data_IF_478669980299
#
_entry.id   IF_478669980299
#
_cell.length_a   1.000
_cell.length_b   1.000
_cell.length_c   1.000
_cell.angle_alpha   90.00
_cell.angle_beta   90.00
_cell.angle_gamma   90.00
#
_symmetry.space_group_name_H-M   'P 1'
#
loop_
_entity.id
_entity.type
_entity.pdbx_description
1 polymer ?
#
# COMPACT_ATOMS: atom_id res chain seq x y z
N UNK A 1 29.54 -10.83 15.07
CA UNK A 1 28.73 -9.66 16.16
C UNK A 1 27.84 -8.75 15.46
N UNK A 2 28.29 -8.01 14.43
CA UNK A 2 27.33 -7.22 13.48
C UNK A 2 26.28 -8.15 13.03
N UNK A 3 25.81 -8.99 12.56
CA UNK A 3 25.05 -9.85 11.44
C UNK A 3 23.96 -10.17 13.01
N UNK A 4 24.47 -11.15 14.01
CA UNK A 4 23.72 -11.25 15.31
C UNK A 4 23.25 -9.98 15.88
N UNK A 5 23.73 -8.99 16.14
CA UNK A 5 23.05 -7.52 16.29
C UNK A 5 21.82 -7.02 15.18
N UNK A 6 22.26 -7.45 14.39
CA UNK A 6 21.38 -7.21 12.75
C UNK A 6 20.20 -7.79 12.93
N UNK A 7 20.48 -9.35 13.24
CA UNK A 7 19.26 -10.47 13.27
C UNK A 7 18.17 -10.04 14.72
N UNK A 8 19.25 -9.88 15.87
CA UNK A 8 18.78 -9.19 17.21
C UNK A 8 17.09 -8.16 16.92
N UNK A 9 18.19 -7.33 16.31
CA UNK A 9 17.04 -5.88 15.60
C UNK A 9 15.73 -5.42 14.93
N UNK A 10 16.46 -6.89 14.15
CA UNK A 10 15.23 -7.27 12.84
C UNK A 10 14.00 -8.16 13.60
N UNK A 11 14.11 -8.73 14.84
CA UNK A 11 13.40 -9.65 15.72
C UNK A 11 12.40 -8.76 16.41
N UNK A 12 13.26 -7.57 17.14
CA UNK A 12 12.73 -6.71 18.33
C UNK A 12 11.96 -5.98 17.37
N UNK A 13 12.35 -5.15 15.90
CA UNK A 13 11.45 -4.28 14.68
C UNK A 13 10.36 -5.52 14.69
N UNK A 14 10.16 -6.57 14.32
CA UNK A 14 8.97 -7.18 13.77
C UNK A 14 7.79 -7.29 15.21
N UNK A 15 8.29 -7.81 16.13
CA UNK A 15 7.64 -8.07 17.39
C UNK A 15 7.06 -6.99 17.30
N UNK A 16 7.78 -5.76 17.85
CA UNK A 16 6.93 -4.42 17.60
C UNK A 16 5.69 -4.17 16.63
N UNK A 17 6.14 -4.41 15.33
CA UNK A 17 5.17 -4.24 14.35
C UNK A 17 3.91 -4.89 14.17
N UNK A 18 4.07 -6.41 14.93
CA UNK A 18 3.10 -7.19 15.01
C UNK A 18 2.27 -6.58 16.30
N UNK A 19 2.62 -6.05 17.09
CA UNK A 19 2.07 -5.63 18.54
C UNK A 19 1.05 -4.77 17.81
N UNK A 20 1.67 -3.45 16.94
CA UNK A 20 1.31 -2.15 16.80
C UNK A 20 0.06 -2.43 15.53
N UNK A 21 -0.06 -3.55 15.02
CA UNK A 21 -1.15 -4.42 14.12
C UNK A 21 -2.27 -4.74 15.32
N UNK A 22 -1.95 -5.55 15.86
CA UNK A 22 -2.77 -5.87 16.70
C UNK A 22 -3.75 -5.14 17.40
N UNK A 23 -3.26 -4.25 17.93
CA UNK A 23 -3.86 -3.16 19.16
C UNK A 23 -4.89 -2.17 17.73
N UNK A 24 -4.44 -1.85 16.96
CA UNK A 24 -5.34 -0.68 15.59
C UNK A 24 -6.20 -1.80 15.34
N UNK A 25 -5.96 -3.36 15.28
CA UNK A 25 -7.03 -3.88 14.54
C UNK A 25 -8.00 -4.10 15.86
N UNK A 26 -7.89 -4.27 17.06
CA UNK A 26 -8.17 -4.75 18.23
C UNK A 26 -9.40 -3.24 18.41
N UNK A 27 -8.85 -1.98 17.86
CA UNK A 27 -9.45 -0.33 18.32
C UNK A 27 -9.90 -0.41 16.94
N UNK A 28 -10.33 -0.94 15.78
CA UNK A 28 -11.06 -1.12 14.80
C UNK A 28 -10.23 -0.22 13.73
N UNK A 29 -9.05 0.59 13.81
CA UNK A 29 -8.14 1.38 13.22
C UNK A 29 -7.91 1.24 12.30
N UNK A 30 -8.36 1.36 10.75
CA UNK A 30 -7.82 1.26 9.76
C UNK A 30 -6.17 0.93 9.41
N UNK A 31 -5.18 0.20 9.13
CA UNK A 31 -3.53 -0.05 9.05
C UNK A 31 -2.69 1.01 7.72
N UNK A 32 -3.62 1.86 8.07
CA UNK A 32 -3.48 3.31 6.69
C UNK A 32 -2.50 4.11 7.46
N UNK A 33 -1.06 4.37 7.18
CA UNK A 33 -0.25 4.95 8.25
C UNK A 33 -0.25 6.66 7.49
N UNK A 34 -1.69 7.22 7.83
CA UNK A 34 -2.40 8.56 7.74
C UNK A 34 -2.58 9.39 9.13
N UNK A 35 -2.46 10.64 9.14
CA UNK A 35 -2.91 10.89 10.78
C UNK A 35 -3.45 12.50 9.85
N UNK A 36 -4.52 12.87 10.79
CA UNK A 36 -5.18 14.17 11.15
C UNK A 36 -4.47 14.88 12.35
N UNK A 37 -3.80 16.05 12.04
CA UNK A 37 -3.61 17.01 12.85
C UNK A 37 -4.52 18.20 12.92
N UNK A 38 -5.24 18.13 13.99
CA UNK A 38 -5.74 19.71 14.34
C UNK A 38 -5.89 20.39 15.27
N UNK A 39 -5.67 21.44 15.48
CA UNK A 39 -5.20 22.34 16.48
C UNK A 39 -6.41 22.91 17.33
N UNK A 40 -6.52 22.80 18.99
CA UNK A 40 -7.53 22.94 19.54
C UNK A 40 -7.03 24.28 20.58
N UNK A 41 -8.03 25.52 20.60
CA UNK A 41 -7.18 26.66 20.70
C UNK A 41 -8.27 26.71 21.85
N UNK A 42 -7.74 27.39 23.49
CA UNK A 42 -8.97 27.37 24.57
C UNK A 42 -9.06 29.11 24.59
N UNK A 43 -8.42 30.38 23.61
CA UNK A 43 -8.83 31.18 23.57
C UNK A 43 -9.11 32.14 22.47
N UNK A 44 -10.19 32.81 22.06
CA UNK A 44 -10.74 33.25 20.98
C UNK A 44 -9.50 34.23 20.59
N UNK A 45 -8.47 33.70 20.18
CA UNK A 45 -7.72 34.47 19.23
C UNK A 45 -7.79 34.18 17.39
N UNK A 46 -6.83 35.19 16.76
CA UNK A 46 -6.74 34.61 15.18
C UNK A 46 -6.30 33.35 15.22
N UNK A 47 -7.04 32.49 14.48
CA UNK A 47 -6.70 31.32 13.70
C UNK A 47 -5.08 30.22 13.49
N UNK A 48 -4.94 29.87 13.96
CA UNK A 48 -3.53 29.09 14.15
C UNK A 48 -3.61 28.80 12.53
N UNK A 49 -2.58 29.26 11.91
CA UNK A 49 -2.04 28.56 10.35
C UNK A 49 -1.01 27.75 10.48
N UNK A 50 -1.20 26.42 10.14
CA UNK A 50 -0.63 25.32 9.98
C UNK A 50 0.52 25.03 8.92
N UNK A 51 1.47 25.58 9.52
CA UNK A 51 2.41 25.81 8.24
C UNK A 51 3.05 24.45 7.73
N UNK A 52 3.61 23.87 6.34
CA UNK A 52 3.42 22.73 5.70
C UNK A 52 4.77 22.49 5.95
N UNK A 53 5.81 22.82 6.04
CA UNK A 53 7.39 22.99 6.40
C UNK A 53 7.35 22.74 7.67
N UNK A 54 6.73 23.49 8.89
CA UNK A 54 6.83 23.09 10.16
C UNK A 54 6.36 21.33 10.42
N UNK A 55 4.97 21.22 10.07
CA UNK A 55 4.96 19.95 10.47
C UNK A 55 5.41 19.24 9.62
N UNK A 56 6.14 19.04 8.33
CA UNK A 56 6.92 18.12 7.82
C UNK A 56 8.03 18.02 9.07
N UNK A 57 8.66 18.89 9.54
CA UNK A 57 9.68 18.56 9.91
C UNK A 57 9.70 18.28 11.56
N UNK A 58 8.86 18.53 12.29
CA UNK A 58 7.82 18.00 13.31
C UNK A 58 7.39 16.47 13.12
N UNK A 59 6.99 16.07 12.46
CA UNK A 59 6.62 14.74 12.18
C UNK A 59 7.45 13.56 11.02
N UNK A 60 8.60 13.94 10.44
CA UNK A 60 9.91 13.77 10.51
C UNK A 60 11.03 13.08 11.33
N UNK A 61 10.34 13.74 12.64
CA UNK A 61 11.39 12.87 13.61
C UNK A 61 11.04 11.18 14.15
N UNK A 62 9.50 10.87 13.49
CA UNK A 62 8.74 9.44 13.72
C UNK A 62 9.09 8.58 13.05
N UNK A 63 9.63 9.06 11.36
CA UNK A 63 9.71 8.58 10.50
C UNK A 63 9.86 9.22 9.62
N UNK A 64 9.53 8.11 8.31
CA UNK A 64 9.84 9.03 6.86
C UNK A 64 8.41 9.52 6.17
N UNK A 65 8.34 10.46 6.61
CA UNK A 65 6.41 11.61 5.99
C UNK A 65 6.68 11.51 4.70
N UNK A 66 5.89 11.05 3.83
CA UNK A 66 5.42 11.22 2.48
C UNK A 66 4.72 12.15 1.99
N UNK A 67 3.74 12.91 2.70
CA UNK A 67 2.98 14.12 2.58
C UNK A 67 2.30 14.25 3.19
N UNK A 68 2.19 15.89 3.33
CA UNK A 68 1.66 17.13 4.23
C UNK A 68 0.91 17.73 3.33
N UNK A 69 -0.78 17.39 3.69
CA UNK A 69 -1.75 18.13 3.18
C UNK A 69 -1.94 19.09 4.41
N UNK A 70 -2.38 20.75 3.98
CA UNK A 70 -2.71 21.69 4.82
C UNK A 70 -4.15 22.16 4.82
N UNK A 71 -4.82 22.46 5.71
CA UNK A 71 -6.29 22.84 4.97
C UNK A 71 -6.94 24.13 6.60
N UNK A 72 -6.67 25.58 6.77
CA UNK A 72 -6.59 25.99 7.59
C UNK A 72 -6.18 25.55 8.97
N UNK A 73 -6.70 24.76 9.83
CA UNK A 73 -6.58 24.37 11.36
C UNK A 73 -5.94 23.38 11.61
N UNK A 74 -6.66 22.34 10.11
CA UNK A 74 -6.01 20.49 9.66
C UNK A 74 -5.18 20.58 9.15
N UNK A 75 -4.05 19.58 8.90
CA UNK A 75 -3.14 18.98 9.02
C UNK A 75 -3.55 17.28 8.62
N UNK A 76 -3.43 16.85 7.24
CA UNK A 76 -3.61 15.43 7.27
C UNK A 76 -1.80 15.12 6.62
N UNK A 77 -1.28 14.06 7.32
CA UNK A 77 0.40 13.36 7.63
C UNK A 77 0.39 12.08 7.12
N UNK A 78 1.16 11.74 6.02
CA UNK A 78 0.91 10.38 5.48
C UNK A 78 2.55 10.26 5.70
N UNK A 79 2.71 9.03 6.71
CA UNK A 79 3.95 7.96 6.39
C UNK A 79 4.21 6.97 6.11
N UNK A 80 5.45 6.56 5.37
CA UNK A 80 5.60 5.34 5.02
C UNK A 80 5.14 4.34 5.55
N UNK A 81 5.76 4.24 7.14
CA UNK A 81 4.99 3.13 7.71
C UNK A 81 4.15 3.25 9.05
N UNK A 82 3.50 2.52 9.49
CA UNK A 82 2.47 2.13 10.41
C UNK A 82 3.06 2.84 11.63
N UNK A 83 4.44 2.00 11.93
CA UNK A 83 5.29 2.31 13.36
C UNK A 83 5.37 3.52 13.45
N UNK A 84 6.01 4.33 12.30
CA UNK A 84 5.69 5.95 12.43
C UNK A 84 4.60 6.74 13.05
N UNK A 85 3.44 6.25 12.26
CA UNK A 85 2.00 6.90 12.45
C UNK A 85 1.79 6.69 13.63
N UNK A 86 1.51 5.26 14.10
CA UNK A 86 1.67 4.79 15.48
C UNK A 86 2.13 5.62 17.02
N UNK A 87 3.61 5.89 16.49
CA UNK A 87 4.62 6.38 17.31
C UNK A 87 4.07 8.08 17.27
N UNK A 88 4.34 8.80 15.95
CA UNK A 88 3.52 10.75 16.16
C UNK A 88 2.60 10.24 16.61
N UNK A 89 1.05 9.43 16.51
CA UNK A 89 0.28 9.92 17.06
C UNK A 89 0.09 9.63 18.92
N UNK A 90 0.91 8.14 19.55
CA UNK A 90 0.80 7.87 20.71
C UNK A 90 1.82 9.50 21.31
N UNK A 91 2.84 9.88 20.98
CA UNK A 91 3.39 11.33 21.84
C UNK A 91 2.86 12.44 21.19
N UNK A 92 2.16 12.32 20.74
CA UNK A 92 1.85 13.93 19.88
C UNK A 92 0.54 14.38 20.66
N UNK A 93 -0.87 13.35 20.33
CA UNK A 93 -2.16 13.19 20.49
C UNK A 93 -2.48 13.99 21.86
N UNK A 94 -3.13 15.13 22.15
CA UNK A 94 -3.40 15.72 23.73
C UNK A 94 -2.23 16.66 23.90
N UNK A 95 -1.04 16.52 22.95
CA UNK A 95 0.25 17.85 23.85
C UNK A 95 0.14 18.82 23.54
N UNK A 96 -0.09 19.52 24.53
CA UNK A 96 0.19 20.81 24.97
C UNK A 96 1.56 21.53 24.36
N UNK A 97 1.21 22.84 23.55
CA UNK A 97 2.60 23.34 23.50
C UNK A 97 3.03 24.10 24.06
N UNK A 98 4.12 24.36 24.83
CA UNK A 98 4.35 25.18 25.97
C UNK A 98 4.64 26.62 25.34
N UNK A 99 3.80 27.30 26.14
CA UNK A 99 3.92 29.17 25.82
C UNK A 99 2.68 29.43 24.82
N UNK A 100 2.33 28.62 24.57
CA UNK A 100 0.73 28.39 23.81
C UNK A 100 -0.44 27.45 24.16
N UNK A 101 -1.79 28.28 24.61
CA UNK A 101 -2.99 27.41 25.04
C UNK A 101 -3.82 26.54 23.94
N UNK A 102 -2.44 26.01 23.27
CA UNK A 102 -2.98 25.26 21.80
C UNK A 102 -2.45 23.60 22.13
N UNK A 103 -3.74 22.68 22.02
CA UNK A 103 -3.57 21.63 22.52
C UNK A 103 -3.46 20.83 21.07
N UNK A 104 -2.88 20.17 20.38
CA UNK A 104 -2.60 19.26 19.40
C UNK A 104 -3.48 18.20 19.48
N UNK A 105 -4.33 18.37 18.81
CA UNK A 105 -4.99 16.74 18.23
C UNK A 105 -4.70 16.13 17.37
N UNK A 106 -3.96 14.79 17.60
CA UNK A 106 -3.70 14.16 16.61
C UNK A 106 -4.60 13.03 16.63
N UNK A 107 -5.39 12.49 15.86
CA UNK A 107 -6.17 11.24 15.40
C UNK A 107 -5.68 10.57 14.02
N UNK A 108 -6.10 8.90 14.04
CA UNK A 108 -6.19 8.24 13.16
C UNK A 108 -7.20 9.30 11.91
N UNK A 109 -6.72 9.06 10.94
CA UNK A 109 -7.29 10.17 9.62
C UNK A 109 -7.83 8.41 8.72
N UNK A 110 -8.95 8.08 9.24
CA UNK A 110 -10.18 6.96 8.92
C UNK A 110 -10.50 7.24 7.23
N UNK A 111 -10.22 9.02 7.24
CA UNK A 111 -10.88 10.12 6.12
C UNK A 111 -9.91 9.58 4.63
N UNK A 112 -9.74 8.66 4.07
CA UNK A 112 -8.73 8.27 2.78
C UNK A 112 -8.38 9.49 2.29
N UNK A 113 -7.49 10.11 2.37
CA UNK A 113 -6.35 10.83 0.89
C UNK A 113 -6.86 10.36 -0.28
N UNK A 114 -7.45 11.14 -0.88
CA UNK A 114 -7.99 10.26 -1.74
C UNK A 114 -6.58 10.46 -3.34
N UNK A 115 -5.91 10.42 -3.46
CA UNK A 115 -4.95 11.32 -4.54
C UNK A 115 -3.96 9.62 -4.38
N UNK A 116 -4.41 8.83 -5.50
CA UNK A 116 -3.07 8.17 -6.15
C UNK A 116 -2.20 7.70 -5.50
N UNK A 117 -1.74 6.32 -5.67
CA UNK A 117 -0.88 5.39 -4.77
C UNK A 117 -0.43 5.84 -3.49
N UNK A 118 0.15 5.08 -2.81
CA UNK A 118 0.34 5.43 -1.51
C UNK A 118 1.30 5.99 -1.57
N UNK A 119 1.80 6.58 -2.86
CA UNK A 119 3.04 7.50 -3.25
C UNK A 119 2.37 8.27 -4.20
N UNK A 120 2.60 9.66 -3.86
CA UNK A 120 2.21 10.36 -5.32
C UNK A 120 2.90 10.32 -6.82
N UNK A 121 2.76 9.14 -7.80
CA UNK A 121 3.62 9.59 -9.13
C UNK A 121 3.53 10.99 -9.56
N UNK A 122 4.46 11.85 -9.68
CA UNK A 122 4.30 13.03 -10.59
C UNK A 122 3.89 12.31 -12.34
N UNK A 123 2.85 12.87 -12.97
CA UNK A 123 2.86 13.14 -13.97
C UNK A 123 1.91 14.01 -14.00
N UNK A 124 1.35 15.35 -14.43
CA UNK A 124 0.35 16.14 -15.18
C UNK A 124 -1.33 15.85 -15.36
N UNK A 125 -1.76 16.78 -15.33
CA UNK A 125 -2.83 17.36 -15.76
C UNK A 125 -4.07 16.53 -16.31
N UNK A 126 -5.32 16.38 -15.43
CA UNK A 126 -6.56 16.12 -15.80
C UNK A 126 -7.30 15.64 -14.55
N UNK A 127 -8.03 16.59 -13.58
CA UNK A 127 -8.55 16.22 -12.17
C UNK A 127 -9.67 15.43 -13.20
N UNK A 128 -9.78 14.01 -13.09
CA UNK A 128 -11.09 13.24 -13.10
C UNK A 128 -11.46 12.40 -11.57
N UNK A 129 -12.14 12.75 -11.22
CA UNK A 129 -12.17 12.50 -9.59
C UNK A 129 -12.30 11.09 -9.03
N UNK A 130 -12.05 10.16 -9.14
CA UNK A 130 -11.83 8.94 -9.08
C UNK A 130 -10.57 8.12 -8.25
N UNK A 131 -10.13 8.35 -7.29
CA UNK A 131 -9.56 8.08 -6.59
C UNK A 131 -9.40 6.06 -6.57
N UNK A 132 -8.05 5.59 -6.68
CA UNK A 132 -8.17 3.93 -6.79
C UNK A 132 -6.27 3.67 -5.75
N UNK A 133 -6.37 2.63 -5.27
CA UNK A 133 -5.29 1.87 -4.88
C UNK A 133 -5.14 1.11 -6.07
N UNK A 134 -3.64 1.21 -6.25
CA UNK A 134 -2.58 0.54 -6.91
C UNK A 134 -1.49 -0.42 -6.56
N UNK A 135 -1.31 -1.61 -7.00
CA UNK A 135 0.17 -2.33 -6.83
C UNK A 135 0.10 -2.67 -8.27
N UNK A 136 1.73 -2.96 -8.35
CA UNK A 136 2.29 -3.47 -9.59
C UNK A 136 3.30 -4.56 -9.27
N UNK A 137 2.81 -6.04 -9.22
CA UNK A 137 3.71 -7.25 -9.37
C UNK A 137 4.53 -7.09 -10.94
N UNK A 138 6.15 -7.76 -10.62
CA UNK A 138 7.01 -8.05 -12.07
C UNK A 138 6.67 -9.15 -11.91
N UNK A 139 6.80 -9.85 -12.69
CA UNK A 139 6.32 -11.30 -13.71
C UNK A 139 8.01 -11.61 -13.77
N UNK A 140 8.60 -12.18 -12.91
CA UNK A 140 10.35 -12.71 -13.53
C UNK A 140 10.50 -13.33 -14.26
N UNK A 141 9.36 -14.52 -14.89
CA UNK A 141 9.46 -15.26 -16.44
C UNK A 141 9.36 -14.17 -17.15
N UNK A 142 10.32 -14.34 -18.04
CA UNK A 142 10.03 -14.06 -19.47
C UNK A 142 8.85 -14.86 -20.35
N UNK A 143 8.03 -14.18 -20.89
CA UNK A 143 6.64 -14.53 -22.01
C UNK A 143 7.56 -15.50 -22.76
N UNK A 144 7.66 -16.97 -22.73
CA UNK A 144 7.63 -18.00 -23.81
C UNK A 144 6.63 -18.63 -24.47
N UNK A 145 6.73 -18.96 -25.69
CA UNK A 145 5.90 -20.17 -26.07
C UNK A 145 5.49 -21.58 -25.36
N UNK A 146 6.48 -21.99 -24.79
CA UNK A 146 6.95 -22.91 -24.00
C UNK A 146 5.95 -23.08 -22.43
N UNK A 147 6.33 -22.08 -22.11
CA UNK A 147 6.05 -22.01 -20.23
C UNK A 147 4.02 -21.25 -20.69
N UNK A 148 4.10 -19.99 -21.71
CA UNK A 148 3.22 -19.48 -21.95
C UNK A 148 2.74 -18.25 -20.30
N UNK A 149 3.53 -17.74 -20.00
CA UNK A 149 3.03 -17.28 -18.28
C UNK A 149 2.17 -16.35 -17.67
N UNK A 150 1.72 -15.95 -19.20
CA UNK A 150 0.67 -14.60 -19.53
C UNK A 150 -0.90 -15.33 -19.48
N UNK A 151 -0.60 -16.70 -19.84
CA UNK A 151 -1.54 -17.47 -20.58
C UNK A 151 -1.95 -17.78 -18.91
N UNK A 152 -0.93 -18.31 -18.04
CA UNK A 152 -1.46 -18.61 -16.62
C UNK A 152 -1.78 -18.11 -15.71
N UNK A 153 -1.07 -16.60 -16.06
CA UNK A 153 -1.93 -15.50 -14.82
C UNK A 153 -3.10 -15.55 -15.77
N UNK A 154 -3.43 -14.96 -16.66
CA UNK A 154 -5.18 -14.75 -17.40
C UNK A 154 -5.82 -15.75 -17.21
N UNK A 155 -5.46 -17.44 -16.94
CA UNK A 155 -5.91 -18.45 -17.13
C UNK A 155 -6.90 -18.43 -18.40
N UNK A 156 -7.66 -19.90 -18.67
CA UNK A 156 -8.33 -20.24 -19.74
C UNK A 156 -9.88 -19.09 -19.43
N UNK A 157 -10.07 -18.67 -20.54
CA UNK A 157 -10.98 -17.27 -20.22
C UNK A 157 -11.53 -15.95 -19.56
N UNK A 158 -10.34 -16.19 -19.18
CA UNK A 158 -9.81 -15.14 -17.58
C UNK A 158 -10.45 -15.47 -16.31
N UNK A 159 -10.05 -17.41 -16.47
CA UNK A 159 -10.70 -17.56 -15.34
C UNK A 159 -9.86 -17.81 -13.88
N UNK A 160 -8.60 -16.87 -13.54
CA UNK A 160 -7.81 -16.74 -12.69
C UNK A 160 -8.64 -15.27 -12.06
N UNK A 161 -8.20 -14.21 -13.33
CA UNK A 161 -8.94 -13.02 -13.30
C UNK A 161 -10.10 -12.89 -12.55
N UNK A 162 -10.77 -13.65 -13.15
CA UNK A 162 -12.24 -13.76 -12.61
C UNK A 162 -12.07 -14.52 -10.89
N UNK A 163 -11.54 -15.29 -10.97
CA UNK A 163 -11.39 -15.93 -9.52
C UNK A 163 -11.16 -14.57 -8.60
N UNK A 164 -10.55 -14.10 -8.57
CA UNK A 164 -9.39 -13.24 -7.79
C UNK A 164 -10.68 -12.47 -7.61
N UNK A 165 -11.44 -11.37 -8.60
CA UNK A 165 -12.25 -10.47 -8.32
C UNK A 165 -13.75 -11.36 -7.58
N UNK A 166 -13.97 -12.47 -8.13
CA UNK A 166 -15.42 -13.08 -7.24
C UNK A 166 -14.97 -13.59 -6.05
N UNK A 167 -13.58 -13.32 -5.30
CA UNK A 167 -12.94 -13.94 -4.04
C UNK A 167 -13.65 -12.41 -3.35
N UNK A 168 -12.94 -11.29 -3.63
CA UNK A 168 -13.00 -10.35 -3.00
C UNK A 168 -14.26 -10.34 -2.96
N UNK A 169 -15.24 -10.19 -3.60
CA UNK A 169 -16.99 -9.87 -3.93
C UNK A 169 -17.22 -10.78 -2.63
N UNK A 170 -16.83 -12.20 -2.70
CA UNK A 170 -17.52 -13.32 -1.59
C UNK A 170 -17.56 -12.98 -0.15
N UNK A 171 -15.90 -12.46 -0.27
CA UNK A 171 -15.85 -12.07 1.61
C UNK A 171 -16.39 -10.66 2.12
N UNK A 172 -16.48 -9.52 1.64
CA UNK A 172 -17.10 -8.82 1.75
C UNK A 172 -19.17 -8.47 1.54
N UNK A 173 -19.25 -9.12 0.92
CA UNK A 173 -21.20 -9.37 0.92
C UNK A 173 -21.26 -8.40 -0.24
N UNK A 174 -20.77 -7.87 -1.27
CA UNK A 174 -20.49 -6.87 -2.27
C UNK A 174 -20.88 -7.26 -2.82
N UNK A 175 -21.77 -6.77 -3.94
CA UNK A 175 -22.30 -7.03 -5.11
C UNK A 175 -22.22 -6.33 -6.58
N UNK A 176 -20.90 -5.19 -6.08
CA UNK A 176 -20.48 -4.65 -7.18
C UNK A 176 -19.19 -4.93 -7.60
N UNK A 177 -19.52 -5.26 -9.49
CA UNK A 177 -17.78 -5.61 -9.81
C UNK A 177 -17.04 -4.89 -10.09
N UNK A 178 -17.31 -3.80 -10.34
CA UNK A 178 -16.61 -2.54 -10.57
C UNK A 178 -15.47 -2.28 -9.51
N UNK A 179 -15.44 -3.00 -8.42
CA UNK A 179 -14.33 -2.01 -7.44
C UNK A 179 -13.18 -2.56 -7.64
N UNK A 180 -12.79 -3.74 -8.25
CA UNK A 180 -11.40 -3.94 -8.33
C UNK A 180 -11.31 -3.92 -10.31
N UNK A 181 -9.91 -3.82 -10.34
CA UNK A 181 -9.69 -4.21 -12.05
C UNK A 181 -7.98 -4.69 -11.70
N UNK A 182 -7.99 -5.67 -12.40
CA UNK A 182 -6.91 -6.90 -12.94
C UNK A 182 -6.33 -6.44 -13.94
N UNK A 183 -4.71 -6.04 -14.75
CA UNK A 183 -4.79 -5.61 -15.59
C UNK A 183 -3.18 -6.40 -16.02
N UNK A 184 -3.03 -7.35 -17.09
CA UNK A 184 -1.56 -7.87 -17.70
C UNK A 184 -1.13 -6.73 -18.76
N UNK A 185 0.20 -6.07 -18.48
CA UNK A 185 0.95 -5.54 -18.98
C UNK A 185 2.76 -5.83 -19.53
N UNK A 186 3.08 -5.12 -20.11
CA UNK A 186 4.52 -5.35 -20.62
C UNK A 186 4.57 -6.24 -21.59
N UNK A 187 6.11 -6.41 -21.87
CA UNK A 187 6.29 -7.56 -22.69
C UNK A 187 5.77 -8.98 -22.67
N UNK A 188 4.76 -9.17 -23.71
CA UNK A 188 4.41 -10.74 -23.86
C UNK A 188 2.89 -10.65 -23.10
N UNK A 189 2.25 -9.50 -22.85
CA UNK A 189 1.26 -9.58 -22.17
C UNK A 189 0.22 -9.70 -23.39
N UNK A 190 0.33 -9.45 -24.45
CA UNK A 190 -0.38 -9.80 -25.67
C UNK A 190 -1.36 -8.73 -25.69
N UNK A 191 -1.21 -7.20 -25.28
CA UNK A 191 -1.80 -6.09 -25.85
C UNK A 191 -1.46 -5.57 -27.21
N UNK A 192 -2.13 -4.69 -28.06
CA UNK A 192 -2.11 -4.14 -29.37
C UNK A 192 -0.60 -2.61 -29.14
N UNK A 193 -0.85 -2.30 -27.61
CA UNK A 193 0.28 -1.46 -27.10
C UNK A 193 0.82 -2.18 -25.64
N UNK A 194 1.89 -2.59 -26.26
CA UNK A 194 3.13 -3.68 -25.54
C UNK A 194 3.95 -2.20 -25.31
N UNK A 195 3.88 -1.96 -23.85
CA UNK A 195 5.26 -1.05 -23.30
C UNK A 195 6.51 -1.66 -23.39
N UNK A 196 7.60 -1.02 -23.13
CA UNK A 196 8.68 -1.93 -23.18
C UNK A 196 9.25 -2.43 -21.63
N UNK A 197 8.63 -2.12 -20.78
CA UNK A 197 8.34 -2.44 -19.27
C UNK A 197 8.39 -3.73 -19.44
N UNK A 198 8.79 -4.67 -18.54
CA UNK A 198 8.59 -6.08 -18.19
C UNK A 198 7.53 -6.22 -17.94
N UNK A 199 7.46 -7.62 -17.77
CA UNK A 199 6.01 -8.09 -18.05
C UNK A 199 5.29 -8.06 -16.54
N UNK A 200 4.51 -7.52 -16.47
CA UNK A 200 3.61 -6.97 -14.71
C UNK A 200 2.03 -6.79 -14.96
N UNK A 201 1.72 -7.51 -13.55
CA UNK A 201 0.37 -7.26 -12.86
C UNK A 201 -0.13 -6.32 -12.45
N UNK A 202 -0.88 -5.29 -12.73
CA UNK A 202 -1.34 -4.32 -12.04
C UNK A 202 -2.91 -4.88 -11.10
N UNK A 203 -2.58 -4.64 -10.13
CA UNK A 203 -4.00 -4.27 -9.47
C UNK A 203 -4.44 -3.21 -9.25
N UNK A 204 -5.45 -2.64 -8.77
CA UNK A 204 -6.49 -1.63 -8.51
C UNK A 204 -8.03 -1.74 -7.95
N UNK A 205 -7.99 -0.39 -7.16
CA UNK A 205 -9.58 -0.95 -6.66
C UNK A 205 -9.41 0.66 -6.04
N UNK A 206 -11.03 0.79 -5.88
CA UNK A 206 -11.25 2.20 -5.33
C UNK A 206 -11.58 1.84 -3.46
N UNK A 207 -11.64 0.62 -2.89
CA UNK A 207 -11.81 0.39 -2.04
C UNK A 207 -10.46 -0.47 -1.75
N UNK A 208 -10.29 -0.38 -0.23
CA UNK A 208 -8.63 -0.58 0.32
C UNK A 208 -9.42 -2.05 1.07
N UNK A 209 -10.27 -2.26 1.71
CA UNK A 209 -10.40 -3.97 1.88
C UNK A 209 -10.15 -4.87 0.64
N UNK A 210 -11.03 -4.36 -0.25
CA UNK A 210 -11.21 -5.18 -1.95
C UNK A 210 -9.25 -5.04 -1.91
N UNK A 211 -8.72 -4.08 -2.00
CA UNK A 211 -7.55 -3.73 -3.03
C UNK A 211 -6.43 -4.89 -1.89
N UNK A 212 -6.18 -4.94 -0.92
CA UNK A 212 -5.75 -5.67 0.02
C UNK A 212 -6.21 -6.91 -0.02
N UNK A 213 -7.27 -7.32 -0.31
CA UNK A 213 -7.47 -9.13 -0.99
C UNK A 213 -7.37 -9.78 -2.06
N UNK A 214 -7.37 -8.60 -3.11
CA UNK A 214 -6.74 -8.40 -4.30
C UNK A 214 -5.22 -8.72 -4.07
N UNK A 215 -4.91 -8.41 -3.77
CA UNK A 215 -3.06 -8.19 -3.39
C UNK A 215 -2.84 -9.53 -3.19
N UNK A 216 -3.22 -9.96 -2.02
CA UNK A 216 -2.72 -11.45 -1.39
C UNK A 216 -3.47 -12.51 -2.04
N UNK A 217 -4.50 -12.45 -3.38
CA UNK A 217 -4.78 -13.57 -3.72
C UNK A 217 -4.04 -13.59 -5.19
N UNK A 218 -3.61 -12.01 -5.62
CA UNK A 218 -2.50 -12.33 -6.95
C UNK A 218 -1.14 -12.86 -6.40
N UNK A 219 -1.05 -12.48 -5.29
CA UNK A 219 0.33 -13.08 -4.53
C UNK A 219 0.14 -14.14 -4.75
N UNK A 220 -0.89 -15.11 -4.07
CA UNK A 220 -0.89 -16.07 -4.45
C UNK A 220 -1.02 -16.74 -5.33
N UNK A 221 -1.50 -16.38 -6.36
CA UNK A 221 -1.31 -16.90 -8.02
C UNK A 221 0.15 -17.10 -8.46
N UNK A 222 0.67 -15.36 -8.65
CA UNK A 222 2.22 -15.44 -8.45
C UNK A 222 3.23 -16.56 -8.35
N UNK A 223 2.99 -16.90 -7.00
CA UNK A 223 3.58 -17.73 -5.95
C UNK A 223 3.54 -19.18 -7.03
N UNK A 224 2.25 -19.57 -7.04
CA UNK A 224 1.89 -20.25 -7.43
C UNK A 224 2.30 -21.25 -9.08
N UNK A 225 2.23 -19.61 -9.81
CA UNK A 225 2.84 -20.18 -11.05
C UNK A 225 4.34 -20.35 -11.09
N UNK A 226 4.74 -19.57 -10.02
CA UNK A 226 6.94 -19.51 -9.58
C UNK A 226 6.92 -21.35 -9.30
N UNK A 227 5.97 -21.83 -8.80
CA UNK A 227 6.01 -23.00 -8.38
C UNK A 227 6.13 -24.37 -9.44
N UNK A 228 4.88 -24.00 -10.31
CA UNK A 228 4.61 -24.57 -11.83
C UNK A 228 5.84 -24.32 -12.67
N UNK A 229 6.24 -22.98 -12.75
CA UNK A 229 7.92 -23.52 -13.07
C UNK A 229 9.01 -23.65 -12.97
N UNK A 230 9.25 -23.58 -11.70
CA UNK A 230 10.44 -24.67 -10.99
C UNK A 230 9.88 -25.99 -11.48
N UNK A 231 8.71 -26.46 -11.32
CA UNK A 231 8.99 -27.59 -11.93
C UNK A 231 8.84 -27.78 -13.21
N UNK A 232 8.62 -27.19 -14.10
CA UNK A 232 9.35 -26.84 -15.51
C UNK A 232 9.75 -27.15 -15.65
N UNK A 233 10.63 -26.59 -15.38
CA UNK A 233 12.40 -26.25 -15.25
C UNK A 233 13.16 -27.82 -15.00
N UNK A 234 12.41 -28.25 -14.11
CA UNK A 234 13.38 -29.47 -13.64
C UNK A 234 12.70 -30.65 -14.54
N UNK A 235 11.27 -30.54 -15.09
CA UNK A 235 11.40 -31.40 -15.64
C UNK A 235 12.05 -31.67 -17.33
N UNK A 236 12.31 -30.35 -17.63
CA UNK A 236 13.48 -30.40 -18.48
C UNK A 236 14.91 -30.65 -18.14
N UNK A 237 15.32 -30.77 -17.07
CA UNK A 237 16.78 -31.23 -16.79
C UNK A 237 17.29 -30.02 -15.90
N UNK A 238 16.87 -28.82 -16.02
CA UNK A 238 17.28 -27.69 -15.76
C UNK A 238 17.10 -27.43 -14.07
N UNK A 239 17.80 -26.53 -13.61
CA UNK A 239 18.15 -26.50 -11.69
C UNK A 239 16.34 -25.27 -11.63
N UNK A 240 16.19 -24.92 -11.19
CA UNK A 240 14.70 -24.58 -10.01
C UNK A 240 15.41 -22.91 -10.22
N UNK A 241 14.82 -22.24 -10.78
CA UNK A 241 15.10 -20.41 -10.39
C UNK A 241 14.37 -20.41 -8.78
N UNK A 242 13.61 -20.52 -8.09
CA UNK A 242 12.68 -20.05 -7.14
C UNK A 242 12.59 -18.68 -6.82
N UNK A 243 12.32 -17.98 -7.67
CA UNK A 243 11.73 -16.85 -8.01
C UNK A 243 11.01 -16.77 -6.72
N UNK A 244 11.22 -15.02 -6.32
CA UNK A 244 10.34 -14.29 -5.05
C UNK A 244 9.16 -13.31 -5.61
N UNK A 245 7.97 -13.15 -5.06
CA UNK A 245 7.57 -12.17 -5.32
C UNK A 245 7.93 -10.77 -5.07
N UNK A 246 8.04 -9.43 -6.23
CA UNK A 246 8.43 -8.44 -6.34
C UNK A 246 7.51 -7.72 -7.21
N UNK A 247 7.30 -6.48 -5.88
CA UNK A 247 6.42 -5.52 -5.90
C UNK A 247 7.08 -4.18 -6.25
N UNK A 248 6.83 -3.61 -7.28
CA UNK A 248 7.23 -2.02 -7.58
C UNK A 248 6.35 -0.90 -7.71
#
# INVERSE_FOLDING_TARGET
MIKAIKDTINILTNEIHDHIIQELEFLNIPLIPVLKLSIIQQIKKDPVILDQNDIQNLFSFFGEVLHVSTKQQEAIVYFKTIEAAYFAQKTLDNKQIEESLLILKVSWNNNLPVTGSLYPLKTDTQIDNTFKYTCKYEILIKNSTEFQVSRRIIGPKGKNMKKIIGKCLKKLNIKKFDSVKLRLRGLGSGSNEESNEPLHLCVSSKDYNIFTIACAESEKLISNIYTEYDIFLKNRGLKPERLCITKM
#
